data_IF_825609471590
#
_entry.id   IF_825609471590
#
_cell.length_a   1.000
_cell.length_b   1.000
_cell.length_c   1.000
_cell.angle_alpha   90.00
_cell.angle_beta   90.00
_cell.angle_gamma   90.00
#
_symmetry.space_group_name_H-M   'P 1'
#
loop_
_entity.id
_entity.type
_entity.pdbx_description
1 polymer ?
#
# COMPACT_ATOMS: atom_id res chain seq x y z
N UNK A 1 35.82 -3.08 -20.22
CA UNK A 1 35.24 -1.96 -19.68
C UNK A 1 34.21 -2.91 -18.90
N UNK A 2 34.71 -2.27 -17.72
CA UNK A 2 33.99 -3.14 -16.40
C UNK A 2 32.85 -1.78 -16.04
N UNK A 3 31.98 -2.24 -15.32
CA UNK A 3 30.42 -1.84 -15.03
C UNK A 3 30.41 -0.65 -14.27
N UNK A 4 30.16 0.76 -13.93
CA UNK A 4 30.00 1.35 -12.98
C UNK A 4 28.71 1.26 -12.14
N UNK A 5 28.92 0.61 -10.85
CA UNK A 5 27.77 0.43 -10.08
C UNK A 5 27.85 1.37 -8.53
N UNK A 6 26.86 1.70 -8.69
CA UNK A 6 26.04 2.96 -7.81
C UNK A 6 26.95 3.02 -6.43
N UNK A 7 27.39 3.81 -5.70
CA UNK A 7 28.22 4.41 -4.94
C UNK A 7 27.15 4.52 -3.74
N UNK A 8 26.33 3.62 -3.38
CA UNK A 8 25.78 4.59 -2.30
C UNK A 8 26.45 5.16 -1.11
N UNK A 9 26.32 5.96 -1.22
CA UNK A 9 26.67 7.34 0.42
C UNK A 9 26.69 6.97 1.61
N UNK A 10 27.35 5.85 1.94
CA UNK A 10 27.15 5.93 3.47
C UNK A 10 27.84 6.68 4.14
N UNK A 11 27.53 7.45 4.91
CA UNK A 11 28.30 7.70 5.72
C UNK A 11 29.26 7.27 6.81
N UNK A 12 30.67 7.22 7.07
CA UNK A 12 31.17 6.84 7.89
C UNK A 12 31.67 7.61 8.95
N UNK A 13 31.61 6.98 10.32
CA UNK A 13 31.83 7.86 11.56
C UNK A 13 32.73 6.90 12.24
N UNK A 14 34.56 7.90 12.70
CA UNK A 14 35.58 7.10 13.27
C UNK A 14 34.98 7.34 14.62
N UNK A 15 35.06 6.05 15.56
CA UNK A 15 34.49 5.95 17.15
C UNK A 15 35.85 5.88 17.83
N UNK A 16 36.88 5.57 17.40
CA UNK A 16 38.31 5.26 17.90
C UNK A 16 39.24 5.28 17.31
N UNK A 17 41.11 5.83 17.52
CA UNK A 17 41.95 6.01 16.61
C UNK A 17 42.11 3.90 16.09
N UNK A 18 41.78 4.32 14.40
CA UNK A 18 42.08 3.32 13.35
C UNK A 18 40.47 2.44 13.29
N UNK A 19 39.28 2.66 14.12
CA UNK A 19 38.13 2.09 14.00
C UNK A 19 37.21 3.29 13.72
N UNK A 20 36.18 2.56 12.32
CA UNK A 20 35.63 3.22 11.61
C UNK A 20 33.79 2.23 12.05
N UNK A 21 33.05 3.09 11.75
CA UNK A 21 31.76 2.50 11.74
C UNK A 21 31.01 3.24 10.67
N UNK A 22 30.53 2.18 9.70
CA UNK A 22 29.49 3.03 8.52
C UNK A 22 27.92 2.97 8.86
N UNK A 23 27.51 3.81 9.01
CA UNK A 23 26.24 3.93 8.83
C UNK A 23 25.28 3.59 7.67
N UNK A 24 24.68 2.27 7.85
CA UNK A 24 23.88 1.54 6.48
C UNK A 24 22.54 1.87 6.74
N UNK A 25 22.01 2.33 7.78
CA UNK A 25 20.63 3.80 7.59
C UNK A 25 20.28 4.11 6.45
N UNK A 26 18.95 4.11 5.66
CA UNK A 26 18.98 4.35 4.58
C UNK A 26 18.50 5.70 4.88
N UNK A 27 19.10 6.69 4.55
CA UNK A 27 18.37 7.87 4.75
C UNK A 27 17.05 8.10 4.02
N UNK A 28 15.67 7.86 4.84
CA UNK A 28 14.71 7.95 4.57
C UNK A 28 14.36 9.93 4.85
N UNK A 29 14.86 10.08 3.63
CA UNK A 29 14.05 11.22 3.30
C UNK A 29 12.81 11.71 3.75
N UNK A 30 13.18 11.93 5.24
CA UNK A 30 11.76 12.65 5.37
C UNK A 30 11.55 13.96 5.20
N UNK A 31 10.47 13.59 3.72
CA UNK A 31 9.39 14.58 3.37
C UNK A 31 8.02 14.69 4.09
N UNK A 32 7.38 15.73 4.49
CA UNK A 32 6.74 15.80 5.57
C UNK A 32 5.46 16.45 4.63
N UNK A 33 4.15 16.25 5.53
CA UNK A 33 2.93 16.17 4.86
C UNK A 33 2.00 15.85 4.54
N UNK A 34 1.20 14.56 5.17
CA UNK A 34 0.09 14.23 4.50
C UNK A 34 -0.54 14.47 3.31
N UNK A 35 -0.24 13.41 2.54
CA UNK A 35 -1.11 12.61 1.23
C UNK A 35 -0.98 11.17 1.58
N UNK A 36 -1.93 10.18 1.68
CA UNK A 36 -2.32 8.85 1.62
C UNK A 36 -1.08 8.51 0.53
N UNK A 37 0.26 8.19 0.30
CA UNK A 37 0.68 7.89 -0.49
C UNK A 37 0.40 7.44 -1.68
N UNK A 38 0.22 8.07 -2.55
CA UNK A 38 -0.56 7.28 -3.97
C UNK A 38 0.11 5.91 -4.38
N UNK A 39 -0.99 4.92 -4.66
CA UNK A 39 -0.37 3.86 -4.68
C UNK A 39 0.69 3.37 -6.15
N UNK A 40 1.54 2.93 -6.48
CA UNK A 40 1.98 2.59 -8.10
C UNK A 40 1.36 1.23 -8.75
N UNK A 41 1.19 1.37 -9.70
CA UNK A 41 0.38 0.86 -10.81
C UNK A 41 0.23 -1.07 -10.55
N UNK A 42 1.44 -1.44 -9.79
CA UNK A 42 1.58 -2.65 -9.26
C UNK A 42 1.34 -2.67 -8.11
N UNK A 43 1.57 -1.70 -6.92
CA UNK A 43 0.84 -1.95 -5.68
C UNK A 43 -0.65 -1.82 -6.26
N UNK A 44 -1.78 -0.91 -6.96
CA UNK A 44 -3.22 -1.15 -7.53
C UNK A 44 -3.30 -2.28 -7.79
N UNK A 45 -2.12 -3.44 -8.59
CA UNK A 45 -3.19 -4.43 -9.01
C UNK A 45 -2.91 -5.67 -8.34
N UNK A 46 -1.52 -5.74 -7.02
CA UNK A 46 -1.48 -5.84 -5.79
C UNK A 46 -2.91 -6.02 -4.82
N UNK A 47 -3.57 -4.94 -5.21
CA UNK A 47 -4.67 -4.79 -3.91
C UNK A 47 -5.72 -5.38 -4.47
N UNK A 48 -6.17 -4.85 -6.22
CA UNK A 48 -7.02 -5.35 -6.39
C UNK A 48 -6.88 -7.41 -6.40
N UNK A 49 -5.73 -7.87 -6.67
CA UNK A 49 -5.72 -9.03 -6.72
C UNK A 49 -5.88 -9.41 -4.93
N UNK A 50 -5.46 -8.72 -4.23
CA UNK A 50 -6.01 -9.34 -2.64
C UNK A 50 -7.96 -8.83 -2.57
N UNK A 51 -8.45 -8.17 -3.04
CA UNK A 51 -9.87 -7.67 -3.27
C UNK A 51 -10.38 -8.99 -3.38
N UNK A 52 -10.14 -9.42 -4.53
CA UNK A 52 -10.62 -10.90 -5.56
C UNK A 52 -10.66 -12.59 -4.96
N UNK A 53 -9.37 -12.29 -4.24
CA UNK A 53 -9.25 -13.42 -2.94
C UNK A 53 -10.38 -13.32 -1.84
N UNK A 54 -10.23 -11.89 -1.01
CA UNK A 54 -11.33 -11.71 -0.10
C UNK A 54 -12.83 -12.54 -0.63
N UNK A 55 -12.80 -11.68 -1.75
CA UNK A 55 -14.37 -12.08 -2.60
C UNK A 55 -14.69 -13.09 -2.62
N UNK A 56 -13.77 -14.08 -3.22
CA UNK A 56 -14.07 -15.37 -3.43
C UNK A 56 -14.34 -16.06 -2.27
N UNK A 57 -13.15 -15.58 -1.26
CA UNK A 57 -13.08 -16.22 -0.14
C UNK A 57 -14.63 -16.08 0.96
N UNK A 58 -15.10 -15.12 1.02
CA UNK A 58 -16.40 -14.35 1.16
C UNK A 58 -17.28 -15.49 0.59
N UNK A 59 -17.25 -15.80 -0.79
CA UNK A 59 -18.45 -16.89 -1.11
C UNK A 59 -18.15 -17.84 -1.18
N UNK A 60 -17.24 -18.70 -0.55
CA UNK A 60 -16.83 -20.04 -0.52
C UNK A 60 -17.38 -19.86 1.10
N UNK A 61 -17.33 -19.10 1.88
CA UNK A 61 -17.53 -19.35 3.56
C UNK A 61 -19.07 -19.02 3.70
N UNK A 62 -19.90 -18.89 2.31
CA UNK A 62 -21.58 -18.09 2.51
C UNK A 62 -21.76 -19.39 1.70
N UNK A 63 -21.43 -20.59 1.11
CA UNK A 63 -21.61 -21.78 0.73
C UNK A 63 -21.03 -22.72 1.97
N UNK A 64 -20.68 -22.36 2.61
CA UNK A 64 -20.57 -23.09 4.25
C UNK A 64 -21.55 -22.81 4.67
N UNK A 65 -22.07 -21.34 5.16
CA UNK A 65 -23.15 -21.13 5.83
C UNK A 65 -24.02 -20.02 5.12
N UNK A 66 -24.98 -21.24 4.19
CA UNK A 66 -26.01 -20.44 3.19
C UNK A 66 -27.28 -19.65 4.12
N UNK A 67 -27.55 -20.05 5.37
CA UNK A 67 -28.51 -19.71 6.44
C UNK A 67 -27.82 -18.69 7.04
N UNK A 68 -27.11 -18.35 6.52
CA UNK A 68 -26.47 -16.88 8.01
C UNK A 68 -26.52 -17.13 9.47
N UNK A 69 -26.48 -18.30 9.50
CA UNK A 69 -26.14 -18.65 11.59
C UNK A 69 -25.33 -18.82 12.22
N UNK A 70 -23.95 -19.06 11.60
CA UNK A 70 -22.46 -19.38 11.88
C UNK A 70 -22.39 -18.09 12.52
N UNK A 71 -22.76 -17.49 13.98
CA UNK A 71 -21.40 -16.07 13.72
C UNK A 71 -20.25 -15.87 13.81
N UNK A 72 -19.66 -16.83 13.72
CA UNK A 72 -17.99 -17.07 13.17
C UNK A 72 -17.28 -16.81 11.96
N UNK A 73 -18.40 -17.18 11.40
CA UNK A 73 -18.59 -17.22 10.02
C UNK A 73 -18.77 -15.70 9.73
N UNK A 74 -19.86 -15.40 9.72
CA UNK A 74 -20.67 -13.85 9.68
C UNK A 74 -19.97 -13.17 10.15
N UNK A 75 -18.70 -12.79 11.42
CA UNK A 75 -17.88 -12.13 11.74
C UNK A 75 -16.29 -11.95 10.87
N UNK A 76 -15.79 -13.09 10.32
CA UNK A 76 -14.86 -13.03 9.41
C UNK A 76 -15.40 -12.83 7.99
N UNK A 77 -16.47 -12.99 7.54
CA UNK A 77 -17.04 -11.85 6.20
C UNK A 77 -16.91 -10.87 6.64
N UNK A 78 -17.46 -10.58 7.79
CA UNK A 78 -18.01 -8.74 8.06
C UNK A 78 -16.20 -8.30 8.24
N UNK A 79 -15.43 -8.94 8.59
CA UNK A 79 -14.03 -8.28 8.73
C UNK A 79 -13.61 -8.22 7.41
N UNK A 80 -13.34 -9.41 6.54
CA UNK A 80 -13.09 -9.14 4.88
C UNK A 80 -14.00 -8.28 3.81
N UNK A 81 -15.04 -8.13 4.70
CA UNK A 81 -15.66 -6.44 3.76
C UNK A 81 -14.95 -5.37 4.67
N UNK A 82 -14.59 -5.33 5.59
CA UNK A 82 -13.86 -3.82 6.28
C UNK A 82 -12.54 -3.66 5.09
N UNK A 83 -11.89 -4.90 5.04
CA UNK A 83 -10.62 -4.54 4.47
C UNK A 83 -10.65 -4.55 2.98
N UNK A 84 -12.02 -5.12 2.23
CA UNK A 84 -11.90 -4.81 0.98
C UNK A 84 -12.72 -3.33 0.47
N UNK A 85 -12.87 -2.54 1.59
CA UNK A 85 -13.74 -1.53 1.52
C UNK A 85 -12.15 -0.91 1.62
N UNK A 86 -11.28 -0.56 3.04
CA UNK A 86 -10.13 -0.24 2.90
C UNK A 86 -9.08 -0.22 1.37
N UNK A 87 -9.42 -1.07 1.22
CA UNK A 87 -8.39 -1.14 -0.55
C UNK A 87 -8.84 -0.66 -1.57
N UNK A 88 -10.61 -0.16 -1.90
CA UNK A 88 -11.08 0.38 -2.89
C UNK A 88 -10.71 1.48 -2.54
N UNK A 89 -11.02 1.99 -1.39
CA UNK A 89 -10.33 3.38 -0.70
C UNK A 89 -9.23 3.63 -1.75
N UNK A 90 -8.50 2.95 -0.73
CA UNK A 90 -6.97 3.13 -1.62
C UNK A 90 -6.65 3.37 -3.19
N UNK A 91 -7.45 2.14 -3.58
CA UNK A 91 -6.92 2.55 -5.11
C UNK A 91 -8.04 3.43 -5.79
N UNK A 92 -9.00 3.86 -5.26
CA UNK A 92 -9.66 5.00 -5.48
C UNK A 92 -8.93 6.27 -5.57
N UNK A 93 -8.87 6.71 -4.50
CA UNK A 93 -7.64 7.81 -3.57
C UNK A 93 -6.19 7.43 -4.91
N UNK A 94 -5.76 6.54 -5.57
CA UNK A 94 -4.94 6.59 -5.87
C UNK A 94 -5.00 7.03 -7.80
N UNK A 95 -5.94 6.80 -7.56
CA UNK A 95 -6.86 6.75 -9.42
C UNK A 95 -7.28 8.30 -9.69
N UNK A 96 -7.83 8.86 -8.40
CA UNK A 96 -8.76 10.35 -8.31
C UNK A 96 -7.59 11.39 -8.77
N UNK A 97 -6.50 11.26 -7.83
CA UNK A 97 -5.15 11.73 -8.23
C UNK A 97 -4.37 11.73 -9.12
N UNK A 98 -4.93 10.91 -9.83
CA UNK A 98 -4.17 11.10 -11.57
C UNK A 98 -5.15 11.12 -12.44
N UNK A 99 -6.37 11.79 -12.19
CA UNK A 99 -7.33 12.65 -13.08
C UNK A 99 -7.46 14.03 -12.50
N UNK A 100 -6.56 14.75 -13.14
CA UNK A 100 -7.06 16.15 -13.65
C UNK A 100 -7.41 17.19 -12.57
N UNK A 101 -6.40 17.93 -12.80
CA UNK A 101 -6.14 19.72 -12.15
C UNK A 101 -6.87 20.03 -13.46
N UNK A 102 -8.36 19.81 -13.86
CA UNK A 102 -9.07 21.09 -14.76
C UNK A 102 -10.13 21.49 -14.49
N UNK A 103 -9.80 22.67 -13.83
CA UNK A 103 -11.07 24.06 -13.70
C UNK A 103 -11.87 23.49 -14.98
N UNK A 104 -13.42 23.58 -14.60
CA UNK A 104 -14.20 24.12 -15.55
C UNK A 104 -15.31 23.99 -14.57
N UNK A 105 -15.37 25.67 -13.80
CA UNK A 105 -16.25 26.43 -13.75
C UNK A 105 -17.61 26.15 -14.39
N UNK A 106 -18.65 25.39 -13.84
CA UNK A 106 -20.70 25.77 -14.25
C UNK A 106 -21.01 26.81 -13.32
N UNK A 107 -20.66 28.34 -13.82
CA UNK A 107 -21.44 29.35 -13.07
C UNK A 107 -23.08 28.46 -13.21
N UNK A 108 -23.91 28.23 -12.40
CA UNK A 108 -25.10 28.57 -12.34
C UNK A 108 -26.02 29.74 -10.76
#
# INVERSE_FOLDING_TARGET
MTRDQGMNDHSERQIMEGVYMTDFRKKNNQQNLASDPKLSPEEIKERQNQIDHLERSNQEMLEYDPERKDQEIQEYILENVKIIKKYKTQIENSLKDSGDHYDNGVYL
#
